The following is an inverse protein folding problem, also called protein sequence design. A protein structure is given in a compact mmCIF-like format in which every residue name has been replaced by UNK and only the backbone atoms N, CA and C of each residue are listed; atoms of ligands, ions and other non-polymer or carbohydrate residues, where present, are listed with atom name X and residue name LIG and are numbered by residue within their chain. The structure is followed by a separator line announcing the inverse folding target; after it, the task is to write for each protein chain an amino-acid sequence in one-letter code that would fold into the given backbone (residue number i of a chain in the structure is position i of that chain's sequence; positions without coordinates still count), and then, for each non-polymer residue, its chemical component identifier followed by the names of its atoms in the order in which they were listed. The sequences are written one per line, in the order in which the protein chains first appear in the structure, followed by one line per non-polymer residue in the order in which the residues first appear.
data_IF_508930557231
#
_entry.id   IF_508930557231
#
_cell.length_a   1.000
_cell.length_b   1.000
_cell.length_c   1.000
_cell.angle_alpha   90.00
_cell.angle_beta   90.00
_cell.angle_gamma   90.00
#
_symmetry.space_group_name_H-M   'P 1'
#
loop_
_entity.id
_entity.type
_entity.pdbx_description
1 polymer ?
#
# COMPACT_ATOMS: atom_id res chain seq x y z
N UNK A 1 18.30 -1.91 -12.42
CA UNK A 1 17.68 -1.60 -11.10
C UNK A 1 17.02 -2.65 -10.15
N UNK A 2 16.93 -2.74 -9.18
CA UNK A 2 16.45 -4.17 -8.11
C UNK A 2 15.80 -2.66 -7.33
N UNK A 3 14.53 -2.94 -7.05
CA UNK A 3 13.70 -2.73 -5.79
C UNK A 3 13.79 -3.60 -5.19
N UNK A 4 13.77 -3.81 -3.76
CA UNK A 4 13.38 -4.68 -2.80
C UNK A 4 12.41 -4.52 -1.64
N UNK A 5 11.55 -4.96 -1.12
CA UNK A 5 11.04 -4.95 0.16
C UNK A 5 11.30 -5.89 1.21
N UNK A 6 11.60 -4.75 2.02
CA UNK A 6 10.91 -5.26 3.96
C UNK A 6 9.69 -5.33 4.33
N UNK A 7 9.28 -6.37 4.93
CA UNK A 7 8.13 -6.19 5.88
C UNK A 7 8.15 -6.83 7.23
N UNK A 8 8.01 -5.72 8.51
CA UNK A 8 8.53 -5.57 9.53
C UNK A 8 7.36 -4.60 10.73
N UNK A 9 8.15 -4.57 11.86
CA UNK A 9 6.97 -3.60 12.59
C UNK A 9 5.85 -4.32 12.82
N UNK A 10 5.57 -5.39 13.03
CA UNK A 10 3.85 -5.34 13.38
C UNK A 10 3.39 -5.09 14.34
N UNK A 11 2.49 -4.18 13.79
CA UNK A 11 1.30 -3.42 14.93
C UNK A 11 -0.17 -3.63 15.09
N UNK A 12 -0.47 -4.28 16.51
CA UNK A 12 -1.80 -4.39 16.57
C UNK A 12 -2.79 -3.09 16.98
N UNK A 13 -3.75 -3.05 16.15
CA UNK A 13 -4.60 -1.82 16.18
C UNK A 13 -5.75 -2.38 17.41
N UNK A 14 -6.09 -1.42 18.21
CA UNK A 14 -6.95 -1.79 19.51
C UNK A 14 -8.05 -0.66 19.25
N UNK A 15 -9.20 -1.30 19.66
CA UNK A 15 -10.72 -0.53 19.74
C UNK A 15 -11.40 -0.67 21.30
N UNK A 16 -11.34 -0.24 22.28
CA UNK A 16 -11.89 -0.41 23.81
C UNK A 16 -11.26 -1.46 23.83
N UNK A 17 -9.49 -1.65 24.45
CA UNK A 17 -9.17 -2.72 24.51
C UNK A 17 -8.98 -4.04 24.03
N UNK A 18 -9.78 -3.75 23.08
CA UNK A 18 -10.05 -5.25 22.02
C UNK A 18 -9.39 -5.21 20.42
N UNK A 19 -8.01 -5.90 20.56
CA UNK A 19 -7.41 -6.48 19.67
C UNK A 19 -8.50 -6.21 18.20
N UNK A 20 -8.07 -5.56 17.38
CA UNK A 20 -9.19 -5.70 16.06
C UNK A 20 -8.40 -5.84 14.69
N UNK A 21 -7.16 -5.65 14.52
CA UNK A 21 -6.28 -6.32 13.30
C UNK A 21 -4.98 -5.83 13.45
N UNK A 22 -3.71 -7.06 12.68
CA UNK A 22 -2.39 -6.24 12.97
C UNK A 22 -1.88 -5.34 11.55
N UNK A 23 -1.15 -4.41 11.80
CA UNK A 23 -0.61 -3.89 10.13
C UNK A 23 0.67 -4.12 10.46
N UNK A 24 1.42 -4.29 9.11
CA UNK A 24 2.96 -4.55 8.96
C UNK A 24 3.58 -3.44 8.20
N UNK A 25 4.56 -2.90 8.79
CA UNK A 25 5.36 -1.63 7.76
C UNK A 25 5.82 -2.58 6.66
N UNK A 26 5.60 -1.54 5.50
CA UNK A 26 6.44 -1.92 4.36
C UNK A 26 7.38 -0.91 4.08
N UNK A 27 8.29 -1.39 4.21
CA UNK A 27 9.73 -0.57 3.10
C UNK A 27 10.03 -0.80 2.36
N UNK A 28 10.25 -0.19 1.35
CA UNK A 28 10.60 -0.22 -0.22
C UNK A 28 12.01 0.75 -0.21
N UNK A 29 12.61 -0.51 -0.87
CA UNK A 29 14.00 0.15 -0.96
C UNK A 29 13.96 0.06 -2.59
N UNK A 30 14.09 1.38 -2.98
CA UNK A 30 13.76 1.29 -4.45
C UNK A 30 14.48 2.25 -5.45
N UNK A 31 15.96 1.90 -5.83
CA UNK A 31 16.90 2.33 -7.37
C UNK A 31 16.45 2.73 -8.61
N UNK A 32 15.01 1.76 -8.58
CA UNK A 32 14.32 1.68 -10.01
C UNK A 32 13.37 3.04 -9.99
N UNK A 33 13.74 3.25 -11.58
CA UNK A 33 12.63 4.57 -11.79
C UNK A 33 11.52 4.05 -12.34
N UNK A 34 10.81 2.57 -11.85
CA UNK A 34 9.72 1.96 -12.20
C UNK A 34 8.91 2.42 -10.98
N UNK A 35 9.11 3.00 -9.85
CA UNK A 35 8.02 3.24 -8.53
C UNK A 35 8.22 4.84 -8.60
N UNK A 36 7.26 5.45 -8.32
CA UNK A 36 7.01 7.01 -7.71
C UNK A 36 7.92 7.65 -7.28
N UNK A 37 8.29 6.82 -5.60
CA UNK A 37 9.11 7.30 -4.87
C UNK A 37 9.94 6.12 -4.78
N UNK A 38 11.66 6.68 -4.77
CA UNK A 38 12.62 6.14 -4.41
C UNK A 38 12.66 5.26 -2.92
N UNK A 39 12.24 5.97 -1.99
CA UNK A 39 12.11 4.98 -0.82
C UNK A 39 10.61 5.00 -0.33
N UNK A 40 9.96 4.09 0.21
CA UNK A 40 8.45 4.62 0.88
C UNK A 40 8.99 3.87 2.42
N UNK A 41 9.20 4.73 3.38
CA UNK A 41 8.96 4.06 5.08
C UNK A 41 7.36 4.48 5.90
N UNK A 42 7.35 3.69 6.80
CA UNK A 42 6.12 3.95 7.21
C UNK A 42 4.74 3.72 6.64
N UNK A 43 4.61 2.75 5.76
CA UNK A 43 3.23 2.06 5.05
C UNK A 43 3.42 0.86 5.54
N UNK A 44 1.60 1.64 6.44
CA UNK A 44 1.47 0.13 7.38
C UNK A 44 0.02 -0.37 6.43
N UNK A 45 0.14 -1.91 6.75
CA UNK A 45 -0.67 -2.84 5.58
C UNK A 45 -1.27 -3.93 6.28
N UNK A 46 -2.70 -3.96 6.67
CA UNK A 46 -2.75 -5.38 7.29
C UNK A 46 -2.74 -6.41 6.21
N UNK A 47 -3.09 -7.78 6.97
CA UNK A 47 -3.23 -9.02 6.13
C UNK A 47 -4.27 -9.24 5.33
N UNK A 48 -5.41 -8.76 5.63
CA UNK A 48 -6.44 -8.45 5.03
C UNK A 48 -6.22 -7.92 3.65
N UNK A 49 -5.40 -6.75 3.91
CA UNK A 49 -5.34 -5.76 2.37
C UNK A 49 -4.26 -6.65 1.59
N UNK A 50 -3.20 -7.42 1.83
CA UNK A 50 -2.80 -8.25 1.22
C UNK A 50 -3.26 -9.36 0.46
N UNK A 51 -4.71 -9.58 0.99
CA UNK A 51 -5.57 -10.62 0.27
C UNK A 51 -6.34 -9.89 -0.95
N UNK A 52 -6.88 -8.69 -0.45
CA UNK A 52 -7.41 -8.17 -1.18
C UNK A 52 -6.45 -7.70 -2.51
N UNK A 53 -5.26 -7.18 -2.51
CA UNK A 53 -4.19 -6.95 -3.02
C UNK A 53 -3.85 -8.38 -3.88
N UNK A 54 -3.62 -9.56 -3.52
CA UNK A 54 -3.51 -10.67 -4.34
C UNK A 54 -4.28 -11.39 -5.20
N UNK A 55 -6.23 -10.76 -4.49
CA UNK A 55 -7.12 -10.79 -5.42
C UNK A 55 -6.98 -10.44 -6.78
N UNK A 56 -6.72 -8.66 -6.30
CA UNK A 56 -7.11 -8.15 -7.82
C UNK A 56 -6.03 -8.36 -8.26
N UNK A 57 -4.68 -8.12 -8.28
CA UNK A 57 -3.64 -8.64 -9.36
C UNK A 57 -3.92 -10.35 -9.99
N UNK A 58 -4.44 -10.56 -9.09
CA UNK A 58 -5.19 -11.96 -10.15
C UNK A 58 -6.40 -12.08 -10.93
N UNK A 59 -7.26 -10.93 -10.58
CA UNK A 59 -8.30 -10.96 -11.62
C UNK A 59 -7.81 -10.18 -12.95
N UNK A 60 -6.75 -9.21 -12.64
CA UNK A 60 -6.05 -8.14 -14.18
C UNK A 60 -5.29 -9.43 -14.56
N UNK A 61 -4.37 -9.88 -14.12
CA UNK A 61 -3.16 -10.42 -14.71
C UNK A 61 -3.19 -12.60 -14.78
N UNK A 62 -3.92 -12.63 -15.43
CA UNK A 62 -4.59 -14.09 -14.75
C UNK A 62 -3.36 -15.24 -15.82
N UNK A 63 -2.46 -14.64 -16.71
CA UNK A 63 -1.34 -15.50 -17.05
C UNK A 63 -0.16 -15.38 -15.81
N UNK A 64 0.06 -14.10 -15.12
CA UNK A 64 0.86 -13.87 -14.07
C UNK A 64 0.70 -15.08 -12.98
N UNK A 65 2.00 -15.43 -12.78
CA UNK A 65 2.23 -16.09 -11.19
C UNK A 65 2.43 -15.51 -9.91
N UNK A 66 0.89 -15.48 -9.38
CA UNK A 66 0.55 -14.43 -8.75
C UNK A 66 1.00 -15.74 -7.48
N UNK A 67 2.16 -15.12 -5.99
CA UNK A 67 2.56 -15.67 -5.03
C UNK A 67 1.29 -15.84 -3.93
N UNK A 68 1.45 -17.45 -3.62
CA UNK A 68 0.46 -17.36 -2.50
C UNK A 68 0.82 -16.77 -1.24
N UNK A 69 -0.39 -16.10 -0.55
CA UNK A 69 -0.46 -16.05 0.11
C UNK A 69 -0.83 -16.86 1.59
N UNK A 70 0.05 -16.89 3.02
CA UNK A 70 0.26 -17.93 4.15
C UNK A 70 -1.60 -18.37 4.15
N UNK A 71 -2.01 -19.30 4.67
CA UNK A 71 -3.22 -19.83 4.95
C UNK A 71 -3.64 -19.07 5.64
N UNK A 72 -4.99 -18.70 5.89
CA UNK A 72 -5.17 -17.97 7.26
C UNK A 72 -5.62 -19.15 8.55
N UNK A 73 -4.37 -18.87 9.43
CA UNK A 73 -4.77 -19.71 10.97
C UNK A 73 -6.16 -19.46 11.39
N UNK A 74 -7.06 -19.87 11.75
CA UNK A 74 -8.56 -20.22 12.55
C UNK A 74 -8.52 -18.77 13.16
N UNK A 75 -9.65 -18.19 12.64
CA UNK A 75 -9.60 -16.51 13.12
C UNK A 75 -9.27 -16.16 14.64
N UNK A 76 -9.67 -17.24 15.39
CA UNK A 76 -8.87 -17.14 17.10
C UNK A 76 -7.76 -16.59 17.01
N UNK A 77 -6.50 -16.75 16.45
CA UNK A 77 -5.24 -16.91 16.40
C UNK A 77 -4.78 -15.61 15.92
N UNK A 78 -5.58 -14.99 14.84
CA UNK A 78 -4.86 -13.73 14.43
C UNK A 78 -3.78 -12.62 15.25
N UNK A 79 -4.07 -12.46 16.64
CA UNK A 79 -3.07 -11.77 17.24
C UNK A 79 -1.81 -12.42 17.99
N UNK A 80 -2.50 -13.55 18.11
CA UNK A 80 -1.02 -14.35 18.50
C UNK A 80 0.69 -14.27 17.90
N UNK A 81 1.18 -13.40 18.89
CA UNK A 81 2.41 -13.09 18.12
C UNK A 81 3.42 -14.56 17.86
N UNK A 82 3.39 -15.60 17.43
CA UNK A 82 3.87 -16.33 16.94
C UNK A 82 2.73 -16.74 15.07
N UNK A 83 1.97 -16.08 15.00
CA UNK A 83 1.42 -16.11 13.96
C UNK A 83 1.61 -14.83 13.08
N UNK A 84 1.33 -13.38 14.11
CA UNK A 84 1.70 -12.02 13.69
C UNK A 84 3.34 -12.28 12.89
N UNK A 85 4.11 -13.26 13.58
CA UNK A 85 5.58 -12.78 13.25
C UNK A 85 5.84 -14.07 12.52
N UNK A 86 4.95 -15.50 12.06
CA UNK A 86 5.35 -16.00 11.10
C UNK A 86 4.83 -15.70 9.65
N UNK A 87 4.10 -14.41 10.01
CA UNK A 87 3.57 -13.47 8.37
C UNK A 87 4.62 -12.94 8.06
N UNK A 88 5.67 -12.31 8.66
CA UNK A 88 6.34 -11.67 7.90
C UNK A 88 6.77 -12.11 7.13
N UNK A 89 7.74 -13.01 6.54
CA UNK A 89 8.73 -13.72 5.85
C UNK A 89 7.54 -13.90 4.42
N UNK A 90 6.57 -14.42 4.71
CA UNK A 90 5.69 -14.87 3.35
C UNK A 90 5.35 -13.37 2.80
N UNK A 91 5.25 -12.64 3.63
CA UNK A 91 4.40 -11.15 3.27
C UNK A 91 5.45 -10.56 2.29
N UNK A 92 6.55 -10.23 3.03
CA UNK A 92 7.66 -10.18 2.61
C UNK A 92 8.37 -10.74 1.13
N UNK A 93 8.17 -12.01 0.74
CA UNK A 93 8.32 -12.85 -0.22
C UNK A 93 7.35 -12.66 -1.20
N UNK A 94 5.94 -12.67 -0.93
CA UNK A 94 4.94 -11.95 -2.02
C UNK A 94 5.12 -11.15 -2.80
N UNK A 95 5.84 -9.86 -2.06
CA UNK A 95 5.62 -8.51 -2.57
C UNK A 95 7.22 -8.64 -3.42
N UNK A 96 8.37 -9.29 -2.95
CA UNK A 96 9.32 -9.50 -4.11
C UNK A 96 9.34 -10.27 -5.28
N UNK A 97 8.55 -11.38 -5.26
CA UNK A 97 8.21 -12.11 -6.00
C UNK A 97 7.36 -10.99 -6.94
N UNK A 98 6.31 -10.27 -6.95
CA UNK A 98 5.30 -9.36 -7.27
C UNK A 98 6.05 -9.08 -8.27
N UNK A 99 7.19 -8.45 -8.14
CA UNK A 99 7.87 -7.16 -8.68
C UNK A 99 8.76 -7.65 -9.77
N UNK A 100 8.69 -9.22 -9.74
CA UNK A 100 9.97 -9.63 -11.21
C UNK A 100 8.94 -9.65 -12.10
N UNK A 101 7.48 -9.82 -12.00
CA UNK A 101 6.85 -10.01 -13.39
C UNK A 101 6.50 -8.31 -13.81
N UNK A 102 6.51 -7.58 -14.55
CA UNK A 102 6.90 -6.61 -15.30
C UNK A 102 4.93 -5.96 -15.35
N UNK A 103 4.06 -6.65 -15.48
CA UNK A 103 2.90 -6.39 -15.42
C UNK A 103 2.53 -6.49 -14.14
N UNK A 104 2.60 -6.63 -12.76
CA UNK A 104 2.57 -6.18 -11.87
C UNK A 104 3.36 -4.60 -11.21
N UNK A 105 4.38 -4.55 -11.88
CA UNK A 105 5.05 -3.43 -11.65
C UNK A 105 4.45 -2.25 -12.13
N UNK A 106 3.91 -2.86 -13.33
CA UNK A 106 3.01 -1.18 -14.03
C UNK A 106 1.30 -1.48 -13.33
N UNK A 107 1.43 -1.98 -12.53
CA UNK A 107 -0.38 -1.79 -12.36
C UNK A 107 -0.28 -1.01 -10.67
N UNK A 108 -1.36 0.31 -11.10
CA UNK A 108 -1.17 1.24 -10.20
C UNK A 108 -1.76 0.93 -8.76
N UNK A 109 -1.99 -0.36 -8.74
CA UNK A 109 -3.01 -0.56 -7.09
C UNK A 109 -1.66 -0.78 -6.63
N UNK A 110 -0.53 -1.54 -7.23
CA UNK A 110 0.56 -2.49 -6.55
C UNK A 110 1.45 -0.89 -6.03
N UNK A 111 1.43 0.24 -6.82
CA UNK A 111 2.28 1.03 -6.35
C UNK A 111 1.80 1.86 -4.97
N UNK A 112 0.41 2.38 -5.02
CA UNK A 112 -0.29 2.52 -4.47
C UNK A 112 -0.34 2.01 -2.72
N UNK A 113 -0.28 0.41 -3.13
CA UNK A 113 -0.21 -0.48 -1.91
C UNK A 113 0.90 -0.47 -1.12
N UNK A 114 1.97 -0.48 -1.82
CA UNK A 114 3.41 -0.15 -1.27
C UNK A 114 4.07 1.00 -0.83
N UNK A 115 3.95 2.42 -1.84
CA UNK A 115 4.06 3.36 -1.91
C UNK A 115 3.41 4.35 -0.86
N UNK A 116 2.16 3.81 -0.94
CA UNK A 116 1.39 5.14 -0.35
C UNK A 116 0.55 4.71 1.04
N UNK A 117 -0.48 5.32 1.91
CA UNK A 117 -1.19 5.19 3.19
C UNK A 117 -2.63 5.11 2.61
N UNK A 118 -3.00 4.84 1.66
CA UNK A 118 -4.45 5.42 1.14
C UNK A 118 -5.05 3.49 1.28
N UNK A 119 -6.30 3.90 1.56
CA UNK A 119 -7.67 2.95 1.65
C UNK A 119 -7.75 2.19 0.63
N UNK A 120 -8.04 0.67 1.04
CA UNK A 120 -8.34 -0.10 -0.35
C UNK A 120 -9.63 0.63 -1.04
N UNK A 121 -10.61 1.88 -0.44
CA UNK A 121 -11.26 2.28 -1.41
C UNK A 121 -10.77 3.10 -1.94
N UNK A 122 -9.94 3.69 -1.51
CA UNK A 122 -8.99 5.22 -2.21
C UNK A 122 -8.31 4.43 -3.47
N UNK A 123 -7.86 3.43 -3.32
CA UNK A 123 -6.76 2.27 -4.24
C UNK A 123 -8.13 2.21 -5.25
N UNK A 124 -9.12 1.52 -5.14
CA UNK A 124 -10.04 1.36 -5.58
C UNK A 124 -10.71 2.20 -6.80
N UNK A 125 -10.75 3.20 -6.14
CA UNK A 125 -11.34 4.79 -6.88
C UNK A 125 -10.37 4.86 -7.63
N UNK A 126 -9.20 5.00 -7.41
CA UNK A 126 -7.70 5.67 -8.37
C UNK A 126 -8.20 4.29 -9.20
N UNK A 127 -8.04 3.22 -9.49
CA UNK A 127 -8.24 2.15 -10.50
C UNK A 127 -9.45 2.42 -11.75
N UNK A 128 -10.51 3.23 -11.14
CA UNK A 128 -12.05 2.88 -11.82
C UNK A 128 -12.08 4.17 -12.32
N UNK A 129 -10.68 5.33 -11.88
CA UNK A 129 -10.75 6.43 -12.91
C UNK A 129 -11.54 7.38 -12.48
N UNK A 130 -12.10 7.17 -10.84
CA UNK A 130 -13.13 8.13 -10.02
C UNK A 130 -12.83 8.87 -9.01
N UNK A 131 -11.11 9.52 -9.47
CA UNK A 131 -10.67 10.48 -8.65
C UNK A 131 -9.88 11.39 -10.08
N UNK A 132 -9.65 12.72 -9.21
CA UNK A 132 -8.96 14.07 -10.56
C UNK A 132 -7.26 13.36 -11.20
N UNK A 133 -6.82 13.73 -12.07
CA UNK A 133 -5.72 13.37 -12.91
C UNK A 133 -4.57 13.70 -12.09
N UNK A 134 -4.63 15.28 -11.25
CA UNK A 134 -3.91 15.48 -10.33
C UNK A 134 -3.79 15.55 -9.15
N UNK A 135 -4.69 14.16 -8.72
CA UNK A 135 -4.20 13.46 -7.30
C UNK A 135 -3.26 12.58 -7.23
N UNK A 136 -2.92 12.01 -8.29
CA UNK A 136 -1.76 10.59 -8.05
C UNK A 136 -0.17 11.94 -8.07
N UNK A 137 0.07 12.85 -9.09
CA UNK A 137 1.01 13.53 -8.49
C UNK A 137 0.92 14.68 -7.12
N UNK A 138 0.03 15.02 -6.64
CA UNK A 138 -0.38 15.66 -5.45
C UNK A 138 0.01 14.61 -4.26
N UNK A 139 -0.18 13.51 -4.40
CA UNK A 139 -0.28 12.18 -3.51
C UNK A 139 1.39 12.14 -3.60
N UNK A 140 2.01 11.63 -4.67
CA UNK A 140 3.75 11.50 -4.69
C UNK A 140 4.46 12.68 -4.22
N UNK A 141 4.05 14.05 -4.53
CA UNK A 141 4.69 14.90 -3.61
C UNK A 141 4.19 15.55 -2.63
N UNK A 142 3.53 14.48 -1.61
CA UNK A 142 3.04 14.50 -0.45
C UNK A 142 4.01 13.49 0.12
N UNK A 143 5.01 12.37 -0.68
CA UNK A 143 5.66 11.54 -0.14
C UNK A 143 4.77 10.13 0.01
N UNK A 144 3.24 10.23 -0.26
CA UNK A 144 2.41 9.02 -0.50
C UNK A 144 2.15 9.19 0.92
N UNK A 145 1.45 9.93 1.61
CA UNK A 145 1.23 9.87 2.60
C UNK A 145 -0.27 11.29 2.26
N UNK A 146 -1.66 10.63 3.25
CA UNK A 146 -2.69 11.56 3.37
C UNK A 146 -3.72 11.05 4.70
N UNK A 147 -2.80 10.64 4.95
CA UNK A 147 -3.85 9.94 6.39
C UNK A 147 -2.49 9.96 7.83
N UNK A 148 -3.53 10.58 9.02
CA UNK A 148 -3.06 11.16 10.25
C UNK A 148 -2.07 10.67 11.11
N UNK A 149 -2.26 9.06 10.60
CA UNK A 149 -1.20 8.26 11.27
C UNK A 149 0.43 8.67 11.82
N UNK A 150 1.15 9.53 10.81
CA UNK A 150 1.98 9.79 11.22
C UNK A 150 1.87 11.47 11.92
N UNK A 151 2.34 12.27 12.87
CA UNK A 151 2.21 13.49 14.13
C UNK A 151 2.80 14.50 12.39
N UNK A 152 3.50 13.94 11.62
CA UNK A 152 4.21 15.30 10.71
C UNK A 152 3.68 15.14 9.67
N UNK A 153 2.79 14.82 9.38
CA UNK A 153 2.17 14.58 7.84
C UNK A 153 0.75 16.06 8.02
N UNK A 154 0.88 17.12 7.16
CA UNK A 154 0.41 18.49 6.99
C UNK A 154 -0.86 17.57 6.00
N UNK A 155 -1.94 17.09 6.73
CA UNK A 155 -3.38 16.81 5.49
C UNK A 155 -3.98 18.21 4.71
N UNK A 156 -3.48 19.58 5.82
CA UNK A 156 -4.53 20.86 4.74
C UNK A 156 -3.40 21.20 3.87
N UNK A 157 -2.23 20.93 3.94
CA UNK A 157 -1.10 21.43 2.51
C UNK A 157 -1.59 20.68 1.73
N UNK A 158 -1.62 19.25 1.78
CA UNK A 158 -2.38 18.05 0.64
C UNK A 158 -3.56 18.49 -0.08
N UNK A 159 -4.55 18.86 0.71
CA UNK A 159 -6.05 19.69 0.37
C UNK A 159 -5.80 21.23 -0.20
N UNK A 160 -5.05 21.96 0.07
CA UNK A 160 -4.79 23.37 -0.22
C UNK A 160 -3.86 22.91 -1.84
N UNK A 161 -2.98 21.91 -1.68
CA UNK A 161 -2.09 22.01 -3.11
C UNK A 161 -3.53 21.33 -3.96
N UNK A 162 -4.14 20.15 -3.94
CA UNK A 162 -4.84 19.45 -4.61
C UNK A 162 -5.78 20.63 -5.31
N UNK A 163 -6.54 21.26 -4.31
CA UNK A 163 -7.14 22.67 -4.57
C UNK A 163 -7.09 23.70 -5.84
N UNK A 164 -5.85 23.96 -5.46
CA UNK A 164 -4.79 25.11 -6.27
C UNK A 164 -4.58 24.41 -7.87
N UNK A 165 -4.22 23.39 -7.69
CA UNK A 165 -4.29 22.48 -8.96
C UNK A 165 -5.48 22.44 -9.71
N UNK A 166 -6.38 21.90 -8.89
CA UNK A 166 -8.19 22.45 -9.77
C UNK A 166 -8.44 23.75 -10.08
N UNK A 167 -8.20 24.72 -9.36
CA UNK A 167 -8.96 26.36 -9.83
C UNK A 167 -7.70 26.36 -10.80
N UNK A 168 -6.30 25.97 -11.15
CA UNK A 168 -5.69 26.46 -11.86
C UNK A 168 -6.00 25.82 -13.72
N UNK A 169 -6.64 24.96 -13.66
CA UNK A 169 -6.76 24.12 -14.58
C UNK A 169 -8.47 24.93 -15.15
N UNK A 170 -9.65 24.97 -14.75
CA UNK A 170 -10.56 25.27 -14.75
C UNK A 170 -10.12 27.08 -15.27
N UNK A 171 -8.93 27.87 -15.20
CA UNK A 171 -8.58 28.87 -15.72
C UNK A 171 -8.15 29.14 -17.10
N UNK A 172 -8.12 27.97 -18.00
CA UNK A 172 -7.22 27.77 -19.30
C UNK A 172 -8.28 27.26 -20.46
#
# INVERSE_FOLDING_TARGET
DRADFLVTNPKTVYKNNRPLYTRYEIITNNASSAFPLRSSRGVYRSFKEFKWLRRTLRWEYLTSNIPVLPSNYWFKRNYNPSVVASRLVPLKNFLNECIKDKKIVSDVAFHLFVQSDLTIQDITRQRKGQTHHSYLPCLWNCGGKIHKDDDDFDYAAFKRELSRTLMNEDSD
#
